data_IF_185347078911
#
_entry.id   IF_185347078911
#
_cell.length_a   1.000
_cell.length_b   1.000
_cell.length_c   1.000
_cell.angle_alpha   90.00
_cell.angle_beta   90.00
_cell.angle_gamma   90.00
#
_symmetry.space_group_name_H-M   'P 1'
#
loop_
_entity.id
_entity.type
_entity.pdbx_description
1 polymer ?
#
# COMPACT_ATOMS: atom_id res chain seq x y z
N UNK A 1 14.11 -16.92 1.53
CA UNK A 1 12.44 -16.71 1.74
C UNK A 1 12.15 -15.76 1.02
N UNK A 2 11.06 -16.41 -0.61
CA UNK A 2 10.40 -15.37 -1.23
C UNK A 2 9.34 -14.39 -0.53
N UNK A 3 9.55 -13.43 -0.32
CA UNK A 3 8.33 -12.25 0.17
C UNK A 3 6.99 -12.01 -0.17
N UNK A 4 5.82 -12.17 0.13
CA UNK A 4 4.77 -12.17 -0.50
C UNK A 4 4.68 -10.64 -0.77
N UNK A 5 4.15 -10.61 -2.27
CA UNK A 5 3.50 -9.18 -2.62
C UNK A 5 1.85 -9.01 -2.34
N UNK A 6 1.92 -8.17 -2.04
CA UNK A 6 0.59 -7.95 -0.96
C UNK A 6 0.07 -5.98 -2.10
N UNK A 7 -1.35 -6.12 -2.47
CA UNK A 7 -1.88 -5.12 -3.12
C UNK A 7 -3.10 -4.27 -2.05
N UNK A 8 -3.04 -3.26 -1.93
CA UNK A 8 -4.00 -2.89 -0.78
C UNK A 8 -5.35 -1.83 -1.67
N UNK A 9 -6.27 -2.63 -1.45
CA UNK A 9 -7.52 -1.91 -2.31
C UNK A 9 -8.32 -1.22 -0.96
N UNK A 10 -8.38 -0.12 -1.19
CA UNK A 10 -9.12 1.00 -0.22
C UNK A 10 -7.95 2.21 0.54
N UNK A 11 -7.43 2.99 -0.06
CA UNK A 11 -6.39 3.84 1.29
C UNK A 11 -7.02 4.75 1.54
N UNK A 12 -8.18 4.39 2.60
CA UNK A 12 -8.02 5.46 3.77
C UNK A 12 -7.93 5.19 5.15
N UNK A 13 -8.07 5.67 6.28
CA UNK A 13 -7.33 5.53 7.46
C UNK A 13 -6.52 4.18 7.43
N UNK A 14 -7.57 3.30 7.58
CA UNK A 14 -7.19 1.65 7.88
C UNK A 14 -6.14 1.35 6.61
N UNK A 15 -6.55 1.58 5.45
CA UNK A 15 -5.28 1.10 3.99
C UNK A 15 -4.30 1.64 5.00
N UNK A 16 -4.09 2.69 5.13
CA UNK A 16 -2.41 3.33 5.10
C UNK A 16 -1.73 2.60 6.90
N UNK A 17 -2.55 1.76 7.68
CA UNK A 17 -2.21 1.27 8.98
C UNK A 17 -1.72 -0.38 8.69
N UNK A 18 -2.59 -0.69 7.40
CA UNK A 18 -1.98 -2.46 6.92
C UNK A 18 -0.98 -2.04 6.11
N UNK A 19 -0.72 -0.74 5.38
CA UNK A 19 0.69 -1.15 4.78
C UNK A 19 1.78 -0.89 5.68
N UNK A 20 1.70 -0.03 6.55
CA UNK A 20 2.95 -0.13 7.86
C UNK A 20 2.98 -1.71 8.52
N UNK A 21 1.88 -1.91 8.97
CA UNK A 21 1.83 -3.50 9.59
C UNK A 21 2.03 -3.84 8.52
N UNK A 22 1.93 -4.32 7.59
CA UNK A 22 2.86 -5.46 6.04
C UNK A 22 4.28 -4.73 6.34
N UNK A 23 4.71 -4.20 6.40
CA UNK A 23 6.42 -3.45 6.38
C UNK A 23 7.14 -4.06 7.65
N UNK A 24 6.03 -4.04 8.41
CA UNK A 24 6.77 -4.96 10.22
C UNK A 24 6.97 -6.35 9.68
N UNK A 25 5.47 -6.66 9.28
CA UNK A 25 5.60 -8.27 9.46
C UNK A 25 6.69 -8.96 9.06
N UNK A 26 7.74 -8.82 8.04
CA UNK A 26 9.23 -9.12 7.90
C UNK A 26 8.76 -10.44 6.46
N UNK A 27 7.61 -10.62 6.33
CA UNK A 27 7.48 -11.92 4.94
C UNK A 27 6.92 -11.34 4.09
N UNK A 28 6.30 -9.78 4.21
CA UNK A 28 5.20 -9.24 3.07
C UNK A 28 6.25 -8.02 2.73
N UNK A 29 5.30 -7.29 1.69
CA UNK A 29 6.16 -6.22 1.35
C UNK A 29 4.93 -5.48 -0.03
N UNK A 30 4.54 -4.37 0.49
CA UNK A 30 3.33 -3.55 -0.27
C UNK A 30 3.68 -3.61 -2.03
N UNK A 31 3.12 -4.06 -2.59
CA UNK A 31 3.35 -4.06 -4.27
C UNK A 31 2.55 -3.50 -5.16
N UNK A 32 1.19 -2.23 -4.28
CA UNK A 32 0.38 -1.52 -4.84
C UNK A 32 -0.42 -1.28 -4.17
N UNK A 33 -1.41 -0.10 -4.41
CA UNK A 33 -2.57 0.21 -3.92
C UNK A 33 -3.69 0.59 -4.55
N UNK A 34 -4.96 0.43 -4.74
CA UNK A 34 -6.16 0.94 -5.32
C UNK A 34 -7.26 2.07 -4.40
N UNK A 35 -8.00 2.97 -5.20
CA UNK A 35 -8.40 3.48 -4.90
C UNK A 35 -9.69 4.14 -5.44
N UNK A 36 -10.70 4.68 -5.33
CA UNK A 36 -11.74 5.38 -6.09
C UNK A 36 -11.59 6.28 -6.36
N UNK A 37 -10.68 7.01 -6.17
CA UNK A 37 -10.03 8.66 -6.75
C UNK A 37 -9.04 8.59 -7.25
N UNK A 38 -8.44 8.52 -8.29
CA UNK A 38 -7.15 8.07 -8.71
C UNK A 38 -5.79 9.39 -8.34
N UNK A 39 -6.44 10.58 -8.18
CA UNK A 39 -5.81 11.57 -8.21
C UNK A 39 -5.30 11.36 -6.41
N UNK A 40 -6.30 11.40 -5.45
CA UNK A 40 -5.99 11.06 -4.20
C UNK A 40 -5.01 9.68 -3.80
N UNK A 41 -5.64 8.54 -4.91
CA UNK A 41 -4.90 7.57 -4.69
C UNK A 41 -3.19 7.77 -4.88
N UNK A 42 -2.74 8.72 -6.18
CA UNK A 42 -1.55 8.90 -6.60
C UNK A 42 -0.94 9.59 -5.48
N UNK A 43 -1.65 10.73 -4.97
CA UNK A 43 -0.67 11.54 -3.93
C UNK A 43 -0.59 10.76 -2.58
N UNK A 44 -1.45 10.09 -1.98
CA UNK A 44 -1.27 8.70 -1.03
C UNK A 44 -0.57 7.66 -1.41
N UNK A 45 -0.02 7.16 -2.51
CA UNK A 45 1.22 6.59 -3.24
C UNK A 45 2.62 7.07 -2.92
N UNK A 46 2.68 8.37 -3.41
CA UNK A 46 3.44 9.36 -2.86
C UNK A 46 4.50 9.65 -1.74
N UNK A 47 3.21 10.23 -0.96
CA UNK A 47 3.48 10.18 0.39
C UNK A 47 4.25 8.71 1.02
N UNK A 48 3.40 7.46 0.68
CA UNK A 48 4.00 6.22 1.52
C UNK A 48 4.84 5.73 0.68
N UNK A 49 5.73 6.09 -0.23
CA UNK A 49 6.49 5.74 -1.12
C UNK A 49 6.16 4.39 -2.40
N UNK A 50 4.91 4.22 -2.76
CA UNK A 50 4.88 2.86 -3.62
C UNK A 50 4.19 3.20 -4.83
N UNK A 51 4.84 2.50 -5.74
CA UNK A 51 5.03 3.08 -7.26
C UNK A 51 3.83 2.49 -8.17
N UNK A 52 3.18 1.29 -7.56
CA UNK A 52 2.48 1.55 -8.14
C UNK A 52 0.78 1.16 -8.01
N UNK A 53 0.00 2.03 -8.41
CA UNK A 53 -1.26 2.76 -8.32
C UNK A 53 -2.31 1.94 -9.50
#
# INVERSE_FOLDING_TARGET
MKKLKAGIIGIGFVGVAHIEAIRRAGFAGSAGIAGRDYDKTTKESERLGITRV
#
